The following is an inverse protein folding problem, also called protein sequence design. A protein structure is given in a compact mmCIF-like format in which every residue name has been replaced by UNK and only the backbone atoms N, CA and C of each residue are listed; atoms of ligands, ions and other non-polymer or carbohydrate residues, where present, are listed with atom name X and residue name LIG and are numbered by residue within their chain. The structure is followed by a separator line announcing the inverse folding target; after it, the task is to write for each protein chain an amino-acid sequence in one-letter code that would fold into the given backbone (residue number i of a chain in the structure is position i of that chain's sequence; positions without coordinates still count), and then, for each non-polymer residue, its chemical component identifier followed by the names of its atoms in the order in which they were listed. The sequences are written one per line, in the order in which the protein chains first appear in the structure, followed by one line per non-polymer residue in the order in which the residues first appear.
data_IF_340230225319
#
_entry.id   IF_340230225319
#
_cell.length_a   1.000
_cell.length_b   1.000
_cell.length_c   1.000
_cell.angle_alpha   90.00
_cell.angle_beta   90.00
_cell.angle_gamma   90.00
#
_symmetry.space_group_name_H-M   'P 1'
#
loop_
_entity.id
_entity.type
_entity.pdbx_description
1 polymer ?
#
# COMPACT_ATOMS: atom_id res chain seq x y z
N UNK A 1 4.27 12.03 -47.34
CA UNK A 1 3.87 12.92 -46.11
C UNK A 1 3.90 11.73 -45.44
N UNK A 2 4.63 11.20 -44.32
CA UNK A 2 4.77 10.59 -42.95
C UNK A 2 3.96 10.50 -41.93
N UNK A 3 2.70 10.81 -41.60
CA UNK A 3 1.89 10.76 -40.17
C UNK A 3 2.51 9.73 -39.17
N UNK A 4 3.55 10.67 -38.71
CA UNK A 4 3.71 9.58 -37.52
C UNK A 4 2.64 9.44 -36.04
N UNK A 5 2.39 8.20 -35.81
CA UNK A 5 1.28 7.81 -34.78
C UNK A 5 1.97 8.22 -33.60
N UNK A 6 1.86 9.27 -32.38
CA UNK A 6 2.16 9.58 -31.20
C UNK A 6 1.63 8.41 -30.53
N UNK A 7 2.16 7.52 -30.05
CA UNK A 7 1.79 6.12 -28.97
C UNK A 7 1.60 7.16 -27.78
N UNK A 8 0.54 7.69 -27.20
CA UNK A 8 0.01 8.06 -26.11
C UNK A 8 0.85 6.44 -24.76
N UNK A 9 1.64 6.91 -24.14
CA UNK A 9 1.65 5.79 -23.08
C UNK A 9 1.18 5.89 -22.20
N UNK A 10 1.04 4.49 -21.46
CA UNK A 10 -0.44 3.81 -20.91
C UNK A 10 -0.37 4.01 -19.76
N UNK A 11 -1.62 4.59 -19.02
CA UNK A 11 -2.29 4.64 -17.99
C UNK A 11 -1.66 2.93 -17.85
N UNK A 12 -0.44 2.44 -16.91
CA UNK A 12 -0.84 0.82 -16.43
C UNK A 12 -2.31 0.09 -15.90
N UNK A 13 -3.16 -0.29 -16.82
CA UNK A 13 -4.58 -0.54 -16.06
C UNK A 13 -4.31 -1.91 -15.53
N UNK A 14 -4.73 -1.86 -14.15
CA UNK A 14 -4.87 -2.23 -13.25
C UNK A 14 -5.54 -3.74 -13.44
N UNK A 15 -4.85 -4.74 -13.16
CA UNK A 15 -4.58 -5.99 -13.86
C UNK A 15 -6.18 -6.65 -13.11
N UNK A 16 -6.96 -7.76 -13.62
CA UNK A 16 -7.83 -8.14 -12.98
C UNK A 16 -7.69 -8.87 -11.47
N UNK A 17 -6.16 -9.70 -11.64
CA UNK A 17 -5.30 -10.24 -10.20
C UNK A 17 -5.11 -9.24 -9.20
N UNK A 18 -4.78 -7.42 -9.37
CA UNK A 18 -4.34 -6.80 -9.07
C UNK A 18 -5.67 -6.27 -8.39
N UNK A 19 -6.46 -6.05 -9.10
CA UNK A 19 -8.26 -5.71 -8.17
C UNK A 19 -8.54 -6.59 -6.84
N UNK A 20 -8.77 -7.76 -7.28
CA UNK A 20 -8.78 -8.95 -6.50
C UNK A 20 -7.93 -9.01 -5.17
N UNK A 21 -6.60 -8.90 -5.47
CA UNK A 21 -5.59 -8.83 -4.36
C UNK A 21 -5.92 -7.40 -3.77
N UNK A 22 -6.09 -6.34 -4.19
CA UNK A 22 -6.27 -5.51 -3.18
C UNK A 22 -7.57 -5.48 -2.21
N UNK A 23 -8.68 -6.13 -3.07
CA UNK A 23 -9.78 -6.36 -2.32
C UNK A 23 -9.80 -7.06 -1.09
N UNK A 24 -9.33 -8.55 -1.15
CA UNK A 24 -9.11 -9.37 -0.42
C UNK A 24 -8.15 -8.94 0.88
N UNK A 25 -6.88 -8.26 0.25
CA UNK A 25 -6.06 -8.01 1.18
C UNK A 25 -6.71 -6.66 2.33
N UNK A 26 -7.79 -5.83 1.95
CA UNK A 26 -8.57 -5.32 2.46
C UNK A 26 -9.36 -5.82 3.53
N UNK A 27 -9.84 -6.68 2.88
CA UNK A 27 -11.15 -7.46 3.72
C UNK A 27 -10.37 -8.54 4.75
N UNK A 28 -9.06 -8.80 4.99
CA UNK A 28 -8.04 -9.72 5.87
C UNK A 28 -8.11 -8.50 6.68
N UNK A 29 -7.79 -7.58 5.94
CA UNK A 29 -6.86 -6.07 6.85
C UNK A 29 -8.17 -5.77 7.79
N UNK A 30 -9.52 -5.98 7.59
CA UNK A 30 -10.67 -5.06 7.75
C UNK A 30 -11.35 -6.65 8.83
N UNK A 31 -10.40 -7.58 8.88
CA UNK A 31 -11.31 -8.57 9.82
C UNK A 31 -12.44 -9.75 9.64
N UNK A 32 -12.57 -9.01 8.17
CA UNK A 32 -13.58 -9.52 7.41
C UNK A 32 -13.50 -11.29 7.07
N UNK A 33 -12.30 -11.58 6.42
CA UNK A 33 -11.28 -13.12 6.88
C UNK A 33 -10.35 -13.38 7.97
N UNK A 34 -10.96 -13.41 9.06
CA UNK A 34 -10.28 -13.54 10.37
C UNK A 34 -8.77 -14.61 10.29
N UNK A 35 -7.90 -14.48 11.32
CA UNK A 35 -6.51 -15.34 10.84
C UNK A 35 -6.93 -16.76 10.97
N UNK A 36 -6.56 -17.19 10.19
CA UNK A 36 -6.76 -19.05 10.60
C UNK A 36 -8.47 -19.46 9.38
N UNK A 37 -9.07 -18.39 9.00
CA UNK A 37 -10.08 -18.50 8.16
C UNK A 37 -9.39 -19.14 6.49
N UNK A 38 -10.29 -20.15 6.21
CA UNK A 38 -9.83 -20.64 4.63
C UNK A 38 -10.32 -20.01 3.47
N UNK A 39 -10.05 -19.58 2.71
CA UNK A 39 -9.72 -18.78 1.40
C UNK A 39 -10.28 -20.28 0.50
N UNK A 40 -11.52 -19.91 -0.29
CA UNK A 40 -11.80 -21.58 -0.98
C UNK A 40 -11.28 -20.67 -2.40
N UNK A 41 -10.97 -21.09 -3.37
CA UNK A 41 -10.48 -20.51 -4.52
C UNK A 41 -11.90 -20.29 -5.48
N UNK A 42 -12.34 -21.44 -5.33
CA UNK A 42 -14.12 -21.36 -6.12
C UNK A 42 -15.17 -20.27 -5.69
N UNK A 43 -15.19 -20.42 -4.26
CA UNK A 43 -15.75 -19.31 -3.99
C UNK A 43 -15.66 -17.96 -3.77
N UNK A 44 -14.09 -17.65 -4.19
CA UNK A 44 -13.68 -16.56 -4.34
C UNK A 44 -13.84 -15.96 -5.94
N UNK A 45 -14.06 -17.35 -6.75
CA UNK A 45 -14.00 -16.61 -8.62
C UNK A 45 -15.44 -16.94 -8.61
N UNK A 46 -16.48 -17.15 -7.80
CA UNK A 46 -18.17 -16.83 -8.13
C UNK A 46 -18.53 -15.41 -7.48
N UNK A 47 -17.57 -15.58 -6.69
CA UNK A 47 -17.99 -13.70 -5.60
C UNK A 47 -17.49 -12.63 -6.19
N UNK A 48 -15.82 -12.79 -7.24
CA UNK A 48 -15.24 -11.66 -7.87
C UNK A 48 -15.96 -12.03 -9.32
N UNK A 49 -16.56 -12.75 -9.94
CA UNK A 49 -17.16 -13.30 -10.78
C UNK A 49 -16.22 -13.37 -12.20
N UNK A 50 -15.30 -14.04 -12.04
CA UNK A 50 -14.12 -13.91 -12.43
C UNK A 50 -13.55 -15.50 -12.53
N UNK A 51 -12.31 -16.17 -13.56
CA UNK A 51 -12.20 -17.56 -13.85
C UNK A 51 -11.08 -17.67 -12.52
N UNK A 52 -10.86 -18.95 -12.02
CA UNK A 52 -9.83 -19.13 -11.27
C UNK A 52 -8.59 -18.49 -11.37
N UNK A 53 -7.79 -18.44 -12.36
CA UNK A 53 -6.59 -17.78 -12.86
C UNK A 53 -6.04 -16.50 -12.11
N UNK A 54 -7.07 -15.77 -12.49
CA UNK A 54 -6.79 -14.44 -11.59
C UNK A 54 -7.02 -14.63 -9.79
N UNK A 55 -7.90 -15.74 -9.69
CA UNK A 55 -7.58 -15.46 -8.11
C UNK A 55 -6.69 -15.93 -7.80
N UNK A 56 -6.10 -17.04 -8.37
CA UNK A 56 -4.70 -17.59 -7.89
C UNK A 56 -3.38 -16.66 -7.74
N UNK A 57 -3.44 -16.01 -9.15
CA UNK A 57 -2.30 -15.05 -9.09
C UNK A 57 -2.58 -14.16 -8.12
N UNK A 58 -4.06 -13.31 -7.37
CA UNK A 58 -3.97 -12.23 -6.26
C UNK A 58 -3.68 -13.57 -4.91
N UNK A 59 -3.50 -14.73 -5.02
CA UNK A 59 -3.90 -15.30 -3.72
C UNK A 59 -2.12 -15.57 -3.42
N UNK A 60 -1.35 -16.03 -4.23
CA UNK A 60 -0.04 -16.11 -5.13
C UNK A 60 0.53 -14.72 -4.03
N UNK A 61 0.16 -13.79 -4.58
CA UNK A 61 0.61 -11.99 -4.53
C UNK A 61 0.41 -11.91 -3.02
N UNK A 62 -0.64 -12.41 -2.11
CA UNK A 62 -0.67 -12.63 -0.63
C UNK A 62 -0.38 -13.11 0.13
N UNK A 63 0.47 -14.08 -0.89
CA UNK A 63 1.36 -15.31 0.08
C UNK A 63 2.37 -14.20 0.52
N UNK A 64 3.22 -13.70 -1.13
CA UNK A 64 4.21 -12.51 -0.49
C UNK A 64 4.48 -11.51 -0.15
N UNK A 65 2.81 -11.44 0.55
CA UNK A 65 2.75 -10.04 1.49
C UNK A 65 2.33 -10.40 2.72
N UNK A 66 2.22 -12.18 2.90
CA UNK A 66 2.28 -12.84 4.55
C UNK A 66 0.91 -12.55 4.67
N UNK A 67 -0.04 -12.40 4.37
CA UNK A 67 -1.17 -12.03 4.45
C UNK A 67 -2.03 -13.37 4.24
N UNK A 68 -1.92 -14.35 3.79
CA UNK A 68 -1.91 -15.70 3.77
C UNK A 68 -1.00 -16.73 3.28
N UNK A 69 -1.35 -18.10 3.92
CA UNK A 69 0.01 -19.09 3.75
C UNK A 69 -0.59 -20.26 3.02
N UNK A 70 -0.10 -20.75 2.12
CA UNK A 70 -0.50 -22.15 1.35
C UNK A 70 -0.04 -23.40 2.30
N UNK A 71 -1.56 -24.08 2.96
CA UNK A 71 -0.82 -25.24 3.87
C UNK A 71 -1.40 -26.82 3.12
N UNK A 72 -0.38 -27.73 2.96
CA UNK A 72 -0.69 -28.59 2.91
C UNK A 72 -2.22 -29.22 2.60
N UNK A 73 -2.68 -29.80 1.68
CA UNK A 73 -4.20 -30.01 2.26
C UNK A 73 -5.09 -29.79 2.83
N UNK A 74 -4.99 -28.24 3.29
CA UNK A 74 -5.83 -27.38 3.82
C UNK A 74 -5.91 -25.87 2.77
N UNK A 75 -5.29 -26.03 1.92
CA UNK A 75 -5.32 -25.25 1.13
C UNK A 75 -4.78 -23.60 1.17
N UNK A 76 -5.53 -22.30 1.08
CA UNK A 76 -4.79 -21.46 1.67
C UNK A 76 -5.68 -20.61 2.62
N UNK A 77 -4.84 -20.43 3.87
CA UNK A 77 -5.20 -19.79 5.59
C UNK A 77 -4.56 -18.39 5.37
N UNK A 78 -5.71 -17.41 5.93
CA UNK A 78 -5.30 -16.28 6.25
C UNK A 78 -4.12 -16.51 7.68
N UNK A 79 -3.64 -15.35 7.29
CA UNK A 79 -2.11 -15.46 8.08
C UNK A 79 -1.93 -14.27 8.47
N UNK A 80 -1.62 -13.38 9.13
CA UNK A 80 -0.67 -12.14 9.77
C UNK A 80 0.68 -12.37 10.02
N UNK A 81 1.64 -11.82 9.33
CA UNK A 81 2.78 -11.49 9.70
C UNK A 81 3.28 -11.06 11.22
N UNK A 82 4.05 -11.97 12.13
CA UNK A 82 4.25 -11.18 13.11
C UNK A 82 4.91 -9.38 13.49
N UNK A 83 4.87 -9.13 14.57
CA UNK A 83 5.54 -7.68 14.14
C UNK A 83 6.87 -7.94 14.19
N UNK A 84 7.87 -8.64 14.62
CA UNK A 84 9.24 -8.76 13.99
C UNK A 84 9.26 -8.91 12.33
N UNK A 85 8.71 -9.95 12.12
CA UNK A 85 8.62 -9.74 10.49
C UNK A 85 7.90 -8.68 9.58
N UNK A 86 7.02 -7.91 10.36
CA UNK A 86 6.37 -6.45 9.76
C UNK A 86 7.58 -5.42 10.00
N UNK A 87 8.32 -5.80 10.97
CA UNK A 87 9.15 -4.53 11.76
C UNK A 87 10.33 -4.56 10.29
N UNK A 88 11.03 -5.85 10.16
CA UNK A 88 12.01 -6.32 9.17
C UNK A 88 11.78 -5.41 7.86
N UNK A 89 10.80 -5.95 7.32
CA UNK A 89 10.11 -5.37 5.92
C UNK A 89 9.85 -3.72 5.76
N UNK A 90 9.29 -3.42 6.68
CA UNK A 90 9.62 -1.54 7.14
C UNK A 90 11.31 -1.22 7.18
N UNK A 91 11.82 -2.15 7.94
CA UNK A 91 12.92 -1.58 8.19
C UNK A 91 13.68 -1.17 6.19
N UNK A 92 13.91 -2.39 5.48
CA UNK A 92 14.29 -2.59 4.58
C UNK A 92 13.51 -1.50 3.37
N UNK A 93 12.15 -1.15 3.47
CA UNK A 93 11.47 -0.15 3.05
C UNK A 93 12.08 1.35 3.36
N UNK A 94 12.59 1.39 4.52
CA UNK A 94 13.09 2.85 5.13
C UNK A 94 14.08 3.01 4.91
N UNK A 95 14.89 2.04 4.56
CA UNK A 95 16.33 2.30 4.12
C UNK A 95 16.46 2.22 2.20
N UNK A 96 15.35 1.89 1.37
CA UNK A 96 15.59 1.91 0.31
C UNK A 96 15.21 3.21 -0.14
N UNK A 97 13.66 3.69 0.64
CA UNK A 97 13.55 4.63 0.19
C UNK A 97 13.98 6.13 0.77
N UNK A 98 14.60 6.40 1.31
CA UNK A 98 16.11 6.60 1.98
C UNK A 98 17.07 7.28 0.87
N UNK A 99 17.71 6.00 0.75
CA UNK A 99 18.66 6.29 -0.51
C UNK A 99 18.00 6.54 -1.63
N UNK A 100 16.41 6.61 -2.27
CA UNK A 100 15.63 7.28 -3.58
C UNK A 100 15.78 8.29 -2.91
N UNK A 101 15.31 9.22 -2.30
CA UNK A 101 15.24 10.64 -2.10
C UNK A 101 16.58 11.41 -1.68
N UNK A 102 17.50 10.47 -1.11
CA UNK A 102 18.78 11.39 -0.91
C UNK A 102 19.56 11.90 -2.53
N UNK A 103 19.09 10.45 -3.40
CA UNK A 103 19.67 10.73 -4.48
C UNK A 103 18.75 11.15 -5.44
N UNK A 104 17.51 11.52 -5.16
CA UNK A 104 16.43 12.65 -6.13
C UNK A 104 16.79 13.84 -5.28
N UNK A 105 17.13 14.07 -4.30
CA UNK A 105 17.40 15.55 -4.21
C UNK A 105 18.45 15.72 -4.72
N UNK A 106 19.52 14.86 -4.96
CA UNK A 106 21.19 15.25 -6.02
C UNK A 106 20.67 15.72 -7.65
N UNK A 107 19.87 14.60 -7.90
CA UNK A 107 19.76 14.26 -9.34
C UNK A 107 18.39 14.86 -10.11
N UNK A 108 17.88 14.89 -9.46
CA UNK A 108 16.15 15.73 -9.80
C UNK A 108 16.64 17.05 -10.98
N UNK A 109 16.51 16.95 -12.46
CA UNK A 109 15.85 18.41 -12.75
C UNK A 109 14.90 19.23 -12.54
N UNK A 110 15.08 20.53 -12.62
CA UNK A 110 14.25 21.48 -12.34
C UNK A 110 12.54 20.80 -12.96
N UNK A 111 12.42 20.52 -14.21
CA UNK A 111 11.11 20.38 -14.42
C UNK A 111 11.20 18.56 -13.14
N UNK A 112 11.27 17.66 -12.95
CA UNK A 112 11.28 16.82 -12.08
C UNK A 112 10.71 17.27 -10.60
N UNK A 113 11.76 18.31 -10.36
CA UNK A 113 10.96 19.33 -8.97
C UNK A 113 10.13 19.47 -9.02
N UNK A 114 9.16 20.71 -10.27
CA UNK A 114 8.01 20.98 -10.25
C UNK A 114 6.83 20.05 -10.55
N UNK A 115 7.20 18.78 -11.16
CA UNK A 115 6.20 17.24 -11.18
C UNK A 115 6.17 16.90 -9.58
N UNK A 116 7.03 16.86 -8.80
CA UNK A 116 6.93 16.23 -7.32
C UNK A 116 6.08 17.93 -6.52
N UNK A 117 6.51 18.61 -6.90
CA UNK A 117 5.64 19.80 -6.05
C UNK A 117 4.21 19.77 -6.32
N UNK A 118 3.80 19.24 -7.64
CA UNK A 118 2.41 19.75 -8.53
C UNK A 118 1.54 18.54 -7.92
N UNK A 119 2.11 17.06 -7.59
CA UNK A 119 1.78 16.03 -7.34
C UNK A 119 1.40 15.93 -5.85
N UNK A 120 2.53 16.79 -4.97
CA UNK A 120 1.96 16.75 -3.47
C UNK A 120 1.21 17.65 -3.16
N UNK A 121 1.16 18.86 -3.65
CA UNK A 121 -0.06 20.05 -3.56
C UNK A 121 -1.23 19.07 -4.29
N UNK A 122 -1.39 18.38 -5.26
CA UNK A 122 -2.82 17.88 -5.84
C UNK A 122 -3.16 16.82 -4.53
N UNK A 123 -2.47 16.09 -3.73
CA UNK A 123 -3.11 15.03 -2.37
C UNK A 123 -3.48 16.59 -1.22
N UNK A 124 -3.15 17.31 -1.36
CA UNK A 124 -4.15 18.69 -0.29
C UNK A 124 -5.58 18.66 -0.77
N UNK A 125 -5.86 18.48 -2.10
CA UNK A 125 -7.41 18.87 -1.94
C UNK A 125 -8.09 16.80 -1.44
N UNK A 126 -7.39 15.73 -1.84
CA UNK A 126 -7.70 14.58 -1.28
C UNK A 126 -7.84 14.55 0.29
N UNK A 127 -7.05 15.35 1.37
CA UNK A 127 -6.84 15.42 2.59
C UNK A 127 -8.25 16.46 2.76
N UNK A 128 -8.55 17.57 2.47
CA UNK A 128 -9.59 18.36 2.71
C UNK A 128 -10.99 18.01 2.38
N UNK A 129 -10.88 16.94 1.49
CA UNK A 129 -12.18 16.27 1.20
C UNK A 129 -12.38 14.37 2.11
N UNK A 130 -11.46 14.51 2.61
CA UNK A 130 -11.52 12.85 3.21
C UNK A 130 -11.14 12.32 2.48
N UNK A 131 -10.75 12.10 1.18
CA UNK A 131 -10.67 11.29 0.07
C UNK A 131 -9.70 10.46 -0.13
N UNK A 132 -10.27 9.27 1.02
CA UNK A 132 -8.81 8.41 0.84
C UNK A 132 -8.48 7.56 -0.61
N UNK A 133 -9.57 7.15 -1.49
CA UNK A 133 -8.95 6.17 -2.41
C UNK A 133 -8.07 7.54 -3.33
N UNK A 134 -8.44 9.07 -3.49
CA UNK A 134 -7.73 9.60 -3.92
C UNK A 134 -6.19 10.07 -3.73
N UNK A 135 -6.03 10.02 -2.34
CA UNK A 135 -5.09 10.05 -1.68
C UNK A 135 -4.40 8.86 -1.38
N UNK A 136 -4.22 7.79 -1.71
CA UNK A 136 -3.64 6.57 -1.88
C UNK A 136 -3.19 6.80 -3.25
N UNK A 137 -3.94 6.83 -4.86
CA UNK A 137 -3.28 7.13 -5.59
C UNK A 137 -2.43 8.17 -5.81
N UNK A 138 -2.51 9.66 -5.36
CA UNK A 138 -1.65 10.43 -5.57
C UNK A 138 -0.36 10.18 -4.67
N UNK A 139 -0.64 9.84 -3.27
CA UNK A 139 0.85 9.32 -2.50
C UNK A 139 1.62 8.01 -2.92
N UNK A 140 1.20 7.67 -3.86
CA UNK A 140 1.67 6.38 -4.62
C UNK A 140 2.34 7.32 -5.83
N UNK A 141 1.94 8.38 -6.93
CA UNK A 141 2.57 8.84 -7.35
C UNK A 141 3.47 9.89 -6.72
N UNK A 142 3.38 10.22 -5.30
CA UNK A 142 4.33 10.71 -4.50
C UNK A 142 6.05 9.96 -4.39
N UNK A 143 5.89 9.04 -4.18
CA UNK A 143 7.01 7.74 -3.67
C UNK A 143 7.61 7.33 -5.51
N UNK A 144 6.90 7.16 -6.12
CA UNK A 144 7.13 6.76 -7.56
C UNK A 144 8.12 7.85 -8.06
N UNK A 145 7.47 9.11 -8.03
CA UNK A 145 7.90 10.50 -8.53
C UNK A 145 9.20 10.58 -8.16
N UNK A 146 9.26 10.44 -6.37
CA UNK A 146 10.83 10.25 -6.12
C UNK A 146 12.03 9.28 -6.52
N UNK A 147 11.28 7.55 -6.40
CA UNK A 147 11.99 6.61 -6.68
C UNK A 147 12.24 7.04 -8.29
N UNK A 148 11.77 7.32 -8.93
CA UNK A 148 12.44 7.81 -10.66
C UNK A 148 13.71 8.91 -10.76
N UNK A 149 13.19 9.42 -9.79
CA UNK A 149 14.11 10.97 -9.76
C UNK A 149 15.72 10.26 -9.10
N UNK A 150 15.41 9.70 -8.74
CA UNK A 150 16.82 8.96 -8.12
C UNK A 150 18.07 8.80 -9.37
N UNK A 151 17.29 8.07 -9.97
CA UNK A 151 17.93 7.95 -11.65
C UNK A 151 19.10 6.82 -11.01
N UNK A 152 18.26 6.08 -10.64
CA UNK A 152 19.02 4.78 -10.81
C UNK A 152 17.70 3.48 -10.70
N UNK A 153 18.35 2.53 -11.73
CA UNK A 153 16.55 2.43 -12.10
C UNK A 153 16.33 1.28 -11.72
N UNK A 154 17.55 0.47 -11.09
CA UNK A 154 17.89 -0.79 -10.08
C UNK A 154 16.76 -0.66 -8.96
N UNK A 155 17.34 0.47 -8.30
CA UNK A 155 17.65 0.77 -7.30
C UNK A 155 15.54 1.20 -6.98
N UNK A 156 15.09 1.79 -7.95
CA UNK A 156 13.75 2.46 -8.12
C UNK A 156 12.78 1.38 -8.49
N UNK A 157 13.20 -0.14 -9.11
CA UNK A 157 12.66 -1.06 -9.37
C UNK A 157 12.27 -2.42 -7.91
N UNK A 158 13.67 -2.11 -7.29
CA UNK A 158 13.94 -2.59 -5.92
C UNK A 158 12.81 -2.02 -4.86
N UNK A 159 12.88 -0.85 -5.07
CA UNK A 159 12.46 -0.44 -4.15
C UNK A 159 11.15 -0.56 -4.66
N UNK A 160 10.48 -0.25 -5.44
CA UNK A 160 8.98 -0.59 -5.79
C UNK A 160 8.38 -2.29 -5.71
N UNK A 161 9.52 -2.88 -6.30
CA UNK A 161 8.97 -4.29 -5.73
C UNK A 161 8.41 -4.58 -4.44
N UNK A 162 9.35 -4.64 -3.52
CA UNK A 162 9.20 -4.14 -2.08
C UNK A 162 8.28 -3.35 -1.36
N UNK A 163 7.90 -2.42 -1.97
CA UNK A 163 6.99 -1.47 -1.65
C UNK A 163 5.18 -2.42 -1.88
N UNK A 164 5.35 -3.01 -3.20
CA UNK A 164 4.09 -3.51 -3.74
C UNK A 164 3.85 -4.86 -2.55
N UNK A 165 4.79 -5.18 -1.75
CA UNK A 165 4.88 -6.50 -1.20
C UNK A 165 3.91 -6.26 0.29
N UNK A 166 4.65 -4.98 0.74
CA UNK A 166 3.46 -4.37 1.91
C UNK A 166 2.76 -3.13 1.79
N UNK A 167 2.47 -3.22 0.60
CA UNK A 167 1.06 -2.53 0.31
C UNK A 167 0.01 -2.17 1.22
N UNK A 168 -0.55 -3.51 1.36
CA UNK A 168 -1.95 -3.63 1.95
C UNK A 168 -1.78 -3.17 3.42
N UNK A 169 -0.32 -3.22 4.50
CA UNK A 169 0.00 -2.62 5.35
C UNK A 169 -0.17 -1.42 5.59
N UNK A 170 0.80 -0.82 4.53
CA UNK A 170 0.65 0.69 4.15
C UNK A 170 -0.22 1.28 4.22
N UNK A 171 -1.71 0.73 3.53
CA UNK A 171 -2.65 1.58 2.85
C UNK A 171 -3.37 1.09 4.32
N UNK A 172 -3.39 0.12 5.39
CA UNK A 172 -4.37 0.29 6.22
C UNK A 172 -4.02 1.64 7.57
N UNK A 173 -3.34 2.07 7.69
CA UNK A 173 -2.97 3.23 8.17
C UNK A 173 -3.98 4.36 7.53
N UNK A 174 -4.41 4.52 6.92
CA UNK A 174 -5.41 5.34 6.28
C UNK A 174 -6.88 5.34 6.43
N UNK A 175 -6.97 4.41 7.37
CA UNK A 175 -8.31 3.55 7.74
C UNK A 175 -8.21 4.42 9.32
N UNK A 176 -7.40 4.98 10.27
CA UNK A 176 -7.30 6.36 11.05
C UNK A 176 -7.96 7.64 10.89
N UNK A 177 -8.32 7.81 11.59
CA UNK A 177 -8.87 9.40 11.55
C UNK A 177 -7.55 10.22 11.63
N UNK A 178 -7.58 11.43 10.57
CA UNK A 178 -6.60 12.04 10.69
C UNK A 178 -5.11 11.78 10.41
N UNK A 179 -4.95 10.52 9.82
CA UNK A 179 -3.87 10.17 9.28
C UNK A 179 -3.61 10.71 7.75
N UNK A 180 -4.16 10.86 7.32
CA UNK A 180 -4.43 11.49 5.63
C UNK A 180 -3.49 13.12 5.72
N UNK A 181 -4.13 13.97 6.57
CA UNK A 181 -3.21 15.13 6.88
C UNK A 181 -2.30 15.25 7.70
N UNK A 182 -1.35 14.42 8.41
CA UNK A 182 -0.57 13.86 8.78
C UNK A 182 1.05 13.04 7.89
N UNK A 183 0.11 12.50 7.13
CA UNK A 183 0.72 11.81 6.03
C UNK A 183 1.36 13.07 5.16
N UNK A 184 0.50 14.09 4.92
CA UNK A 184 0.39 15.33 3.64
C UNK A 184 1.85 16.18 4.41
N UNK A 185 1.41 16.26 5.52
CA UNK A 185 2.56 17.40 6.41
C UNK A 185 3.62 16.99 6.59
N UNK A 186 4.24 15.21 6.69
CA UNK A 186 5.42 14.66 6.75
C UNK A 186 5.95 14.85 5.27
N UNK A 187 4.95 14.63 3.82
CA UNK A 187 5.40 14.74 2.31
C UNK A 187 5.79 16.21 2.74
N UNK A 188 5.08 16.97 2.79
CA UNK A 188 5.58 18.75 2.86
C UNK A 188 6.93 18.68 3.29
N UNK A 189 7.66 18.52 4.44
CA UNK A 189 8.63 18.51 4.78
C UNK A 189 9.64 17.84 3.65
N UNK A 190 9.11 16.47 3.35
CA UNK A 190 10.05 16.11 2.58
C UNK A 190 10.49 16.50 1.36
N UNK A 191 9.13 17.06 0.43
CA UNK A 191 9.41 17.92 -0.69
C UNK A 191 10.36 19.05 -0.35
N UNK A 192 10.16 19.58 0.79
CA UNK A 192 10.90 21.15 0.90
C UNK A 192 12.81 20.36 1.29
N UNK A 193 12.68 19.35 1.59
CA UNK A 193 13.59 19.36 1.56
C UNK A 193 14.92 18.80 0.00
N UNK A 194 13.77 18.03 -0.52
CA UNK A 194 14.27 17.56 -2.09
C UNK A 194 14.14 19.15 -2.70
N UNK A 195 13.21 20.06 -2.67
CA UNK A 195 13.29 21.50 -3.71
C UNK A 195 14.50 22.21 -3.10
N UNK A 196 15.29 21.99 -2.37
CA UNK A 196 16.25 22.73 -1.42
C UNK A 196 17.77 21.85 -2.04
N UNK A 197 17.60 20.84 -2.36
CA UNK A 197 18.87 20.08 -2.81
C UNK A 197 19.78 19.11 -1.63
N UNK A 198 18.94 19.33 -0.29
CA UNK A 198 19.10 18.69 1.13
C UNK A 198 18.89 17.35 1.33
N UNK A 199 20.06 16.77 0.56
CA UNK A 199 19.90 15.21 0.41
C UNK A 199 20.16 14.35 1.99
N UNK A 200 20.52 14.71 3.02
CA UNK A 200 20.57 14.38 4.16
C UNK A 200 19.70 14.68 5.06
N UNK A 201 19.03 15.60 5.08
CA UNK A 201 17.50 16.21 5.65
C UNK A 201 16.30 15.15 4.84
N UNK A 202 16.32 15.06 3.62
CA UNK A 202 15.10 14.35 2.82
C UNK A 202 15.02 12.90 3.31
N UNK A 203 16.40 12.35 3.46
CA UNK A 203 16.83 10.92 3.78
C UNK A 203 15.93 10.19 5.05
N UNK A 204 16.53 11.43 5.62
CA UNK A 204 16.00 11.50 7.45
C UNK A 204 14.69 11.39 7.75
N UNK A 205 14.16 12.45 7.18
CA UNK A 205 12.60 12.67 7.08
C UNK A 205 12.36 11.40 6.33
N UNK A 206 12.64 10.86 5.27
CA UNK A 206 12.04 9.89 4.65
C UNK A 206 11.97 8.19 5.54
N UNK A 207 13.20 8.43 6.19
CA UNK A 207 12.98 7.23 7.25
C UNK A 207 11.89 7.12 8.14
N UNK A 208 12.23 8.65 8.87
CA UNK A 208 10.76 9.11 10.33
C UNK A 208 9.62 8.38 9.54
N UNK A 209 9.19 8.80 8.18
CA UNK A 209 8.04 8.58 7.36
C UNK A 209 7.73 7.10 7.52
N UNK A 210 8.67 6.56 7.36
CA UNK A 210 8.39 5.36 6.86
C UNK A 210 8.37 4.41 8.45
N UNK A 211 9.18 4.98 9.07
CA UNK A 211 8.80 4.32 11.12
C UNK A 211 7.52 5.04 11.17
N UNK A 212 6.71 6.07 11.07
CA UNK A 212 5.39 6.62 11.51
C UNK A 212 4.60 5.01 10.56
N UNK A 213 4.90 5.11 9.55
CA UNK A 213 4.03 4.42 8.61
C UNK A 213 3.83 3.09 9.21
N UNK A 214 5.17 1.91 9.83
CA UNK A 214 4.97 0.84 10.51
C UNK A 214 3.92 1.10 11.62
N UNK A 215 4.42 1.91 12.40
CA UNK A 215 3.40 2.02 13.82
C UNK A 215 2.54 2.49 13.48
N UNK A 216 1.77 3.29 12.58
CA UNK A 216 0.14 3.41 12.62
C UNK A 216 -0.41 2.10 11.77
N UNK A 217 0.40 1.39 11.27
CA UNK A 217 -0.19 0.44 10.21
C UNK A 217 -0.11 -1.47 11.32
N UNK A 218 0.56 -1.30 12.28
CA UNK A 218 0.87 -2.22 13.30
C UNK A 218 -0.48 -2.15 14.38
N UNK A 219 -1.03 -0.61 14.49
CA UNK A 219 -1.54 -0.57 15.51
C UNK A 219 -2.96 -0.54 15.03
N UNK A 220 -3.41 -0.53 13.72
CA UNK A 220 -4.36 -0.85 13.06
C UNK A 220 -4.41 -1.86 12.99
N UNK A 221 -3.72 -3.26 12.58
CA UNK A 221 -3.95 -4.65 12.48
C UNK A 221 -3.93 -5.31 13.54
N UNK A 222 -3.28 -4.88 14.53
CA UNK A 222 -3.52 -4.97 15.97
C UNK A 222 -4.57 -5.12 16.93
N UNK A 223 -4.98 -4.21 16.42
CA UNK A 223 -6.20 -3.38 17.24
C UNK A 223 -7.46 -4.13 16.81
N UNK A 224 -7.60 -4.77 14.92
CA UNK A 224 -8.25 -5.22 14.67
C UNK A 224 -7.93 -7.05 15.63
N UNK A 225 -7.15 -7.35 15.58
CA UNK A 225 -6.74 -8.78 16.31
C UNK A 225 -7.50 -9.12 17.49
N UNK A 226 -7.30 -7.95 18.21
CA UNK A 226 -7.93 -7.52 19.82
C UNK A 226 -9.58 -7.57 19.61
N UNK A 227 -10.10 -7.09 18.27
CA UNK A 227 -11.29 -6.89 18.21
C UNK A 227 -11.75 -8.69 17.82
N UNK A 228 -11.45 -9.46 17.16
CA UNK A 228 -11.69 -10.00 16.14
C UNK A 228 -12.84 -11.86 17.12
N UNK A 229 -13.77 -12.19 16.88
CA UNK A 229 -14.29 -12.80 17.38
C UNK A 229 -13.98 -14.05 17.69
N UNK A 230 -13.82 -14.80 18.63
CA UNK A 230 -12.82 -16.34 18.77
C UNK A 230 -13.51 -16.82 17.53
N UNK A 231 -12.38 -17.64 16.90
CA UNK A 231 -12.35 -18.77 15.41
C UNK A 231 -13.02 -20.02 15.62
N UNK A 232 -13.49 -19.83 16.91
CA UNK A 232 -14.42 -21.56 16.80
C UNK A 232 -15.91 -21.17 17.31
N UNK A 233 -16.38 -19.78 16.92
CA UNK A 233 -17.54 -19.83 16.52
C UNK A 233 -17.76 -20.04 15.40
N UNK A 234 -18.28 -20.80 13.88
CA UNK A 234 -18.88 -21.43 13.18
C UNK A 234 -18.54 -20.34 11.88
N UNK A 235 -18.45 -20.96 10.91
CA UNK A 235 -17.55 -20.65 9.36
C UNK A 235 -18.38 -20.34 8.02
N UNK A 236 -19.74 -19.48 8.76
CA UNK A 236 -20.40 -18.79 7.19
C UNK A 236 -20.87 -17.10 7.83
N UNK A 237 -19.35 -16.48 7.77
CA UNK A 237 -19.49 -14.70 7.90
C UNK A 237 -19.80 -14.66 6.33
N UNK A 238 -21.25 -13.72 5.73
CA UNK A 238 -21.58 -13.11 5.12
C UNK A 238 -20.72 -12.57 4.41
N UNK A 239 -19.72 -11.76 3.98
CA UNK A 239 -18.62 -10.51 3.58
C UNK A 239 -19.29 -9.66 3.99
N UNK A 240 -20.54 -9.15 3.45
CA UNK A 240 -21.41 -8.00 3.31
C UNK A 240 -21.73 -7.29 4.31
N UNK A 241 -22.52 -8.98 5.50
CA UNK A 241 -22.49 -8.36 6.90
C UNK A 241 -21.52 -7.70 7.57
N UNK A 242 -20.51 -8.37 7.29
CA UNK A 242 -19.13 -8.00 7.98
C UNK A 242 -18.72 -6.74 7.69
N UNK A 243 -19.00 -6.47 6.48
CA UNK A 243 -18.20 -4.90 6.36
C UNK A 243 -19.06 -3.94 6.68
N UNK A 244 -20.27 -4.21 6.90
CA UNK A 244 -21.08 -3.12 7.52
C UNK A 244 -20.80 -2.83 8.81
N UNK A 245 -20.61 -4.29 9.88
CA UNK A 245 -20.19 -3.90 11.28
C UNK A 245 -18.88 -3.26 10.77
N UNK A 246 -18.14 -3.36 10.53
CA UNK A 246 -16.41 -2.82 10.47
C UNK A 246 -16.34 -1.51 9.93
N UNK A 247 -17.61 -0.50 10.00
CA UNK A 247 -17.47 0.91 9.61
C UNK A 247 -17.25 1.13 11.23
N UNK A 248 -16.62 2.13 11.34
CA UNK A 248 -15.78 2.93 12.55
C UNK A 248 -17.90 3.98 12.72
N UNK A 249 -18.13 3.85 13.77
CA UNK A 249 -19.21 4.74 14.57
C UNK A 249 -18.90 6.31 14.05
N UNK A 250 -18.98 7.07 13.23
CA UNK A 250 -19.01 8.78 13.52
C UNK A 250 -19.42 8.64 14.73
N UNK A 251 -18.59 9.06 15.61
CA UNK A 251 -18.73 9.90 17.03
C UNK A 251 -17.96 11.56 16.70
#
# INVERSE_FOLDING_TARGET
MSRGRVQASGATSITRAETIRQRLADDILLGVYPPGARLDENGLAKRFNLSRTPVREALRQLTSAGLVEMRPRRGVIVSLPTDSALAERFEVMGELEAACVRLAAQRMSPAERVRLELVHRRSFEAVRNDDRDSYRTLNFEFHDTIYRGAHNEFLSQTTIGIRQRIAPFRRAQFAIAGRLAKSHAEHDAIVSAVLRGDAETASELMRTHVNIVRAASWNYVHGLELAAPDPRTDADVDPAAARAAARPTQI
#
